data_IF_374299383512
#
_entry.id   IF_374299383512
#
_cell.length_a   1.000
_cell.length_b   1.000
_cell.length_c   1.000
_cell.angle_alpha   90.00
_cell.angle_beta   90.00
_cell.angle_gamma   90.00
#
_symmetry.space_group_name_H-M   'P 1'
#
loop_
_entity.id
_entity.type
_entity.pdbx_description
1 polymer ?
#
# COMPACT_ATOMS: atom_id res chain seq x y z
N UNK A 1 -10.80 -4.17 -20.13
CA UNK A 1 -10.60 -3.81 -18.83
C UNK A 1 -9.03 -4.22 -18.55
N UNK A 2 -8.35 -2.68 -18.70
CA UNK A 2 -7.22 -2.98 -17.70
C UNK A 2 -7.22 -3.90 -16.78
N UNK A 3 -5.80 -4.44 -16.35
CA UNK A 3 -5.47 -5.47 -15.38
C UNK A 3 -5.73 -5.07 -14.28
N UNK A 4 -5.01 -3.98 -13.90
CA UNK A 4 -4.84 -3.81 -12.11
C UNK A 4 -4.96 -1.94 -11.93
N UNK A 5 -5.20 -1.66 -10.83
CA UNK A 5 -5.54 -0.08 -10.30
C UNK A 5 -5.28 -0.49 -9.34
N UNK A 6 -4.81 0.85 -8.18
CA UNK A 6 -4.51 0.95 -7.23
C UNK A 6 -5.56 2.17 -6.17
N UNK A 7 -6.29 1.47 -5.23
CA UNK A 7 -7.53 2.57 -4.52
C UNK A 7 -6.48 2.45 -3.23
N UNK A 8 -6.54 3.90 -2.56
CA UNK A 8 -5.97 4.73 -1.46
C UNK A 8 -6.82 5.30 -0.89
N UNK A 9 -7.04 4.82 0.43
CA UNK A 9 -7.71 5.98 1.30
C UNK A 9 -7.39 7.54 1.30
N UNK A 10 -8.37 8.56 2.03
CA UNK A 10 -7.47 9.97 1.81
C UNK A 10 -6.64 10.00 2.73
N UNK A 11 -5.81 10.89 2.28
CA UNK A 11 -5.25 11.34 2.53
C UNK A 11 -5.19 12.58 3.53
N UNK A 12 -4.14 12.30 4.56
CA UNK A 12 -4.68 13.40 5.71
C UNK A 12 -2.80 13.86 5.92
N UNK A 13 -1.92 14.67 5.43
CA UNK A 13 -0.07 14.92 5.88
C UNK A 13 -0.32 16.20 6.20
N UNK A 14 -0.89 17.13 7.02
CA UNK A 14 -0.82 18.07 6.64
C UNK A 14 0.55 18.88 7.83
N UNK A 15 1.42 18.23 8.23
CA UNK A 15 2.02 18.81 9.05
C UNK A 15 3.43 17.34 8.69
N UNK A 16 3.07 16.74 8.12
CA UNK A 16 4.38 15.40 7.40
C UNK A 16 4.33 15.30 5.81
N UNK A 17 5.91 15.83 5.52
CA UNK A 17 6.30 15.42 4.24
C UNK A 17 7.04 14.35 3.32
N UNK A 18 6.02 13.41 3.05
CA UNK A 18 6.25 12.07 2.25
C UNK A 18 6.62 11.97 1.54
N UNK A 19 6.96 13.40 0.15
CA UNK A 19 6.98 13.08 -1.10
C UNK A 19 7.91 12.41 -2.03
N UNK A 20 8.95 12.04 -0.59
CA UNK A 20 10.15 11.05 -1.58
C UNK A 20 9.72 9.47 -1.54
N UNK A 21 9.45 9.45 -0.01
CA UNK A 21 8.76 8.50 0.13
C UNK A 21 7.66 8.02 -1.19
N UNK A 22 6.80 8.98 -1.30
CA UNK A 22 5.53 8.52 -2.39
C UNK A 22 5.96 8.30 -3.49
N UNK A 23 6.76 9.45 -3.83
CA UNK A 23 7.42 8.49 -5.15
C UNK A 23 8.07 7.40 -5.25
N UNK A 24 9.12 6.85 -4.74
CA UNK A 24 9.24 5.80 -4.80
C UNK A 24 7.88 4.86 -4.63
N UNK A 25 6.75 4.79 -3.92
CA UNK A 25 5.75 3.62 -4.16
C UNK A 25 5.02 3.78 -5.48
N UNK A 26 4.98 4.84 -5.80
CA UNK A 26 4.51 5.22 -6.89
C UNK A 26 5.26 4.37 -8.19
N UNK A 27 6.50 5.04 -8.04
CA UNK A 27 7.12 4.22 -9.44
C UNK A 27 7.49 2.44 -9.12
N UNK A 28 6.72 2.01 -7.99
CA UNK A 28 7.14 0.54 -7.73
C UNK A 28 6.16 0.03 -8.31
N UNK A 29 4.75 1.05 -7.93
CA UNK A 29 3.45 0.55 -8.23
C UNK A 29 3.27 0.22 -10.00
N UNK A 30 4.26 1.36 -10.41
CA UNK A 30 3.78 1.44 -12.07
C UNK A 30 4.64 0.24 -12.53
N UNK A 31 6.14 -0.43 -11.77
CA UNK A 31 6.89 -1.13 -12.26
C UNK A 31 6.53 -2.61 -12.13
N UNK A 32 5.52 -2.93 -11.00
CA UNK A 32 4.39 -3.84 -10.65
C UNK A 32 3.28 -4.47 -11.26
N UNK A 33 2.84 -3.05 -12.78
CA UNK A 33 1.56 -3.67 -13.51
C UNK A 33 0.54 -2.63 -12.98
N UNK A 34 0.35 -2.08 -12.01
CA UNK A 34 -0.73 -0.92 -11.73
C UNK A 34 -0.46 0.30 -12.57
N UNK A 35 -2.05 0.06 -13.25
CA UNK A 35 -2.28 1.06 -14.71
C UNK A 35 -2.22 2.43 -14.28
N UNK A 36 -2.80 2.25 -12.59
CA UNK A 36 -3.43 4.00 -12.42
C UNK A 36 -3.41 3.67 -10.97
N UNK A 37 -3.44 5.07 -10.22
CA UNK A 37 -3.46 5.25 -8.61
C UNK A 37 -4.53 5.92 -8.33
N UNK A 38 -5.72 5.67 -7.53
CA UNK A 38 -6.54 6.57 -6.99
C UNK A 38 -6.33 6.87 -5.69
N UNK A 39 -6.34 8.15 -5.72
CA UNK A 39 -5.93 9.06 -4.21
C UNK A 39 -7.03 9.87 -3.70
N UNK A 40 -6.97 10.43 -3.01
CA UNK A 40 -8.40 10.81 -2.31
C UNK A 40 -7.57 12.00 -1.56
N UNK A 41 -8.14 13.39 -1.40
CA UNK A 41 -7.17 14.62 -0.96
C UNK A 41 -8.43 14.71 -0.38
N UNK A 42 -7.89 14.86 1.71
CA UNK A 42 -8.37 15.43 2.49
C UNK A 42 -7.29 16.75 3.22
N UNK A 43 -6.17 16.77 3.34
CA UNK A 43 -5.36 18.01 3.90
C UNK A 43 -3.98 17.58 3.35
N UNK A 44 -3.37 17.42 2.33
CA UNK A 44 -2.05 17.53 1.94
C UNK A 44 -1.08 18.63 2.42
N UNK A 45 0.26 18.59 2.55
CA UNK A 45 1.64 18.75 2.32
C UNK A 45 2.20 19.58 1.38
N UNK A 46 2.35 20.58 0.83
CA UNK A 46 2.37 21.25 -0.62
C UNK A 46 3.56 20.58 -1.57
N UNK A 47 4.59 20.03 -0.80
CA UNK A 47 5.53 19.04 -1.75
C UNK A 47 4.51 17.71 -2.03
N UNK A 48 3.72 17.00 -1.30
CA UNK A 48 3.02 15.67 -1.87
C UNK A 48 1.98 16.38 -3.01
N UNK A 49 1.06 17.86 -2.70
CA UNK A 49 0.70 18.26 -3.83
C UNK A 49 0.99 18.14 -5.04
N UNK A 50 2.54 18.55 -5.20
CA UNK A 50 3.44 18.95 -5.92
C UNK A 50 3.74 17.50 -6.91
N UNK A 51 4.11 16.15 -6.03
CA UNK A 51 4.04 14.85 -6.79
C UNK A 51 3.26 14.50 -7.07
N UNK A 52 1.93 14.55 -6.42
CA UNK A 52 0.39 13.95 -6.71
C UNK A 52 0.29 14.74 -8.36
N UNK A 53 0.46 16.40 -8.47
CA UNK A 53 0.00 16.96 -9.67
C UNK A 53 1.15 16.57 -11.00
N UNK A 54 2.09 16.19 -11.19
CA UNK A 54 3.00 15.43 -11.67
C UNK A 54 2.24 14.34 -12.02
N UNK A 55 2.08 13.37 -11.57
CA UNK A 55 1.56 12.00 -11.59
C UNK A 55 0.27 12.07 -12.59
N UNK A 56 -0.62 12.90 -12.14
CA UNK A 56 -1.82 13.54 -12.78
C UNK A 56 -2.09 13.95 -14.17
N UNK A 57 -0.76 14.95 -14.24
CA UNK A 57 -0.34 15.30 -16.10
C UNK A 57 0.10 14.49 -16.42
N UNK A 58 0.61 13.42 -16.18
CA UNK A 58 1.38 11.93 -17.19
C UNK A 58 0.31 11.04 -17.05
N UNK A 59 -0.97 10.73 -16.75
CA UNK A 59 -2.02 10.08 -16.40
C UNK A 59 -2.14 8.92 -15.62
N UNK A 60 -0.86 8.98 -14.83
CA UNK A 60 -0.71 7.69 -13.45
C UNK A 60 -1.51 7.60 -12.80
N UNK A 61 -1.64 8.84 -11.88
CA UNK A 61 -2.90 9.09 -10.65
C UNK A 61 -4.21 9.73 -11.27
N UNK A 62 -5.24 9.76 -10.42
CA UNK A 62 -6.40 10.38 -10.36
C UNK A 62 -6.46 11.20 -8.76
N UNK A 63 -6.35 12.18 -8.64
CA UNK A 63 -6.32 12.56 -7.61
C UNK A 63 -7.77 13.14 -7.14
N UNK A 64 -8.94 12.94 -6.32
CA UNK A 64 -10.35 13.65 -6.01
C UNK A 64 -10.21 14.35 -4.65
N UNK A 65 -10.51 15.40 -4.96
CA UNK A 65 -10.83 15.95 -3.24
C UNK A 65 -12.52 15.87 -2.73
N UNK A 66 -11.78 15.40 -1.83
CA UNK A 66 -12.95 14.58 -0.70
C UNK A 66 -13.49 15.51 0.29
N UNK A 67 -14.30 15.46 0.71
CA UNK A 67 -14.77 16.23 2.37
C UNK A 67 -15.58 14.83 3.32
N UNK A 68 -15.10 15.43 4.89
CA UNK A 68 -15.99 14.40 5.82
C UNK A 68 -17.52 14.23 5.66
N UNK A 69 -18.35 13.40 5.54
CA UNK A 69 -20.12 13.48 5.41
C UNK A 69 -20.39 14.03 6.89
N UNK A 70 -21.85 14.56 5.97
CA UNK A 70 -22.98 15.18 7.03
C UNK A 70 -22.14 16.05 8.42
N UNK A 71 -22.41 16.18 9.46
CA UNK A 71 -22.08 17.15 10.44
C UNK A 71 -20.65 17.23 10.56
N UNK A 72 -19.98 16.28 10.25
CA UNK A 72 -18.19 16.31 10.68
C UNK A 72 -17.20 17.31 10.14
N UNK A 73 -16.59 17.83 10.53
CA UNK A 73 -15.64 19.38 10.34
C UNK A 73 -14.90 18.87 8.96
N UNK A 74 -15.09 19.86 8.56
CA UNK A 74 -14.54 20.02 7.19
C UNK A 74 -13.57 21.44 6.74
N UNK A 75 -13.45 22.44 8.02
CA UNK A 75 -12.54 23.28 8.29
C UNK A 75 -11.37 23.02 8.10
N UNK A 76 -10.11 22.92 7.33
CA UNK A 76 -8.94 23.22 7.46
C UNK A 76 -8.16 22.76 8.38
N UNK A 77 -7.55 22.10 8.90
CA UNK A 77 -6.41 22.04 10.22
C UNK A 77 -7.75 20.98 11.53
N UNK A 78 -8.97 22.32 11.41
CA UNK A 78 -9.51 20.97 12.46
C UNK A 78 -10.27 19.79 11.76
N UNK A 79 -10.21 19.77 10.63
CA UNK A 79 -10.43 18.25 10.19
C UNK A 79 -9.13 17.07 10.36
N UNK A 80 -8.15 17.46 9.95
CA UNK A 80 -7.48 17.24 10.44
C UNK A 80 -6.82 16.20 11.95
N UNK A 81 -7.10 17.65 12.57
CA UNK A 81 -7.60 17.28 14.63
C UNK A 81 -8.58 16.22 14.33
N UNK A 82 -9.48 16.45 13.75
CA UNK A 82 -10.93 15.91 14.06
C UNK A 82 -10.50 13.84 13.58
N UNK A 83 -9.56 14.06 12.39
CA UNK A 83 -9.04 12.35 12.19
C UNK A 83 -7.99 12.30 13.12
N UNK A 84 -6.94 12.83 13.62
CA UNK A 84 -6.49 12.19 14.33
C UNK A 84 -6.56 11.95 15.60
N UNK A 85 -7.96 12.31 16.39
CA UNK A 85 -7.82 12.22 17.67
C UNK A 85 -9.31 11.20 17.60
N UNK A 86 -9.89 11.13 16.38
CA UNK A 86 -11.24 10.28 16.72
C UNK A 86 -11.13 9.46 15.38
N UNK A 87 -10.42 8.09 16.42
CA UNK A 87 -9.74 7.32 15.37
C UNK A 87 -10.97 6.32 14.64
N UNK A 88 -12.20 6.15 15.44
CA UNK A 88 -12.76 4.89 15.17
C UNK A 88 -13.88 5.85 13.70
N UNK A 89 -13.92 6.95 14.02
CA UNK A 89 -14.48 8.20 12.72
C UNK A 89 -13.47 8.02 12.11
N UNK A 90 -12.47 8.12 11.95
CA UNK A 90 -11.29 8.02 10.83
C UNK A 90 -11.50 6.80 9.83
N UNK A 91 -11.16 5.97 10.70
CA UNK A 91 -11.73 4.29 9.98
C UNK A 91 -12.96 4.22 9.26
N UNK A 92 -14.01 4.52 10.09
CA UNK A 92 -15.28 4.49 9.38
C UNK A 92 -15.29 5.54 7.90
N UNK A 93 -14.58 6.85 7.86
CA UNK A 93 -14.42 7.45 6.60
C UNK A 93 -13.32 6.72 5.89
N UNK A 94 -12.49 6.39 6.39
CA UNK A 94 -11.56 5.54 5.34
C UNK A 94 -12.50 4.38 4.18
N UNK A 95 -13.49 4.16 4.41
CA UNK A 95 -14.49 3.16 3.54
C UNK A 95 -15.04 4.02 2.59
N UNK A 96 -15.33 5.25 2.70
CA UNK A 96 -16.07 6.11 1.67
C UNK A 96 -15.32 5.74 0.31
N UNK A 97 -14.01 6.33 0.25
CA UNK A 97 -12.96 6.39 -0.87
C UNK A 97 -12.48 5.03 -1.46
N UNK A 98 -12.64 3.90 -0.51
CA UNK A 98 -12.60 2.41 -1.34
C UNK A 98 -13.94 2.37 -2.31
N UNK A 99 -15.02 2.12 -1.75
CA UNK A 99 -15.83 2.24 -2.34
C UNK A 99 -16.71 3.25 -3.53
N UNK A 100 -15.86 4.58 -3.45
CA UNK A 100 -16.17 5.32 -4.40
C UNK A 100 -15.28 4.87 -5.48
N UNK A 101 -13.66 4.69 -4.89
CA UNK A 101 -12.70 4.12 -6.36
C UNK A 101 -13.09 2.65 -7.13
N UNK A 102 -13.56 1.92 -6.33
CA UNK A 102 -14.82 0.49 -6.47
C UNK A 102 -15.85 0.75 -8.00
N UNK A 103 -16.62 1.50 -7.29
CA UNK A 103 -17.89 1.92 -8.26
C UNK A 103 -17.94 2.65 -9.38
N UNK A 104 -16.47 3.80 -9.43
CA UNK A 104 -16.18 4.31 -10.80
C UNK A 104 -15.13 3.21 -11.56
N UNK A 105 -14.61 2.07 -11.15
CA UNK A 105 -13.20 1.83 -11.89
C UNK A 105 -14.03 0.04 -12.06
N UNK A 106 -15.40 -0.12 -11.63
CA UNK A 106 -16.07 -1.80 -11.82
C UNK A 106 -15.72 -2.13 -13.14
N UNK A 107 -15.98 -1.21 -14.54
CA UNK A 107 -15.88 -1.86 -15.62
C UNK A 107 -15.01 -1.54 -15.98
N UNK A 108 -13.52 -0.51 -15.80
CA UNK A 108 -12.26 -0.29 -16.09
C UNK A 108 -11.16 -0.99 -15.78
N UNK A 109 -11.48 -1.48 -14.66
CA UNK A 109 -10.19 -2.79 -14.02
C UNK A 109 -10.50 -3.95 -13.81
N UNK A 110 -9.95 -5.15 -13.93
CA UNK A 110 -9.90 -6.27 -13.78
C UNK A 110 -9.84 -6.49 -12.03
N UNK A 111 -9.03 -5.97 -11.61
CA UNK A 111 -8.89 -6.43 -10.18
C UNK A 111 -8.11 -4.68 -9.58
N UNK A 112 -9.14 -4.89 -8.53
CA UNK A 112 -8.69 -3.16 -7.70
C UNK A 112 -7.73 -3.82 -6.35
N UNK A 113 -6.41 -3.15 -6.10
CA UNK A 113 -5.92 -3.73 -5.19
C UNK A 113 -6.10 -2.25 -3.86
N UNK A 114 -6.25 -2.63 -2.98
CA UNK A 114 -6.43 -1.38 -1.54
C UNK A 114 -5.56 -1.32 -0.86
N UNK A 115 -4.29 -0.41 -1.17
CA UNK A 115 -3.33 -0.35 -0.27
C UNK A 115 -2.96 0.75 0.54
N UNK A 116 -2.53 1.04 1.72
CA UNK A 116 -1.93 2.45 2.38
C UNK A 116 -0.84 2.37 1.46
N UNK A 117 -0.02 3.77 1.24
CA UNK A 117 0.86 4.12 0.62
C UNK A 117 2.14 4.31 1.56
N UNK A 118 2.33 2.94 2.57
CA UNK A 118 3.44 2.47 3.06
C UNK A 118 2.86 0.89 2.95
N UNK A 119 2.62 0.22 2.10
CA UNK A 119 2.04 -1.04 1.78
C UNK A 119 2.07 -1.23 0.02
N UNK A 120 3.09 -2.62 0.08
CA UNK A 120 3.14 -3.17 -1.40
C UNK A 120 3.09 -4.81 -0.95
N UNK A 121 2.14 -4.93 -2.14
CA UNK A 121 2.03 -6.03 -2.22
C UNK A 121 3.32 -6.84 -3.29
N UNK A 122 3.90 -7.74 -2.95
CA UNK A 122 5.42 -8.33 -3.66
C UNK A 122 5.23 -9.61 -3.88
N UNK A 123 5.34 -9.61 -5.22
CA UNK A 123 5.36 -10.93 -5.77
C UNK A 123 6.89 -11.35 -5.48
N UNK A 124 7.14 -12.93 -5.06
CA UNK A 124 8.25 -13.58 -4.60
C UNK A 124 9.11 -14.52 -5.87
N UNK A 125 8.30 -15.17 -6.54
CA UNK A 125 8.42 -15.87 -7.60
C UNK A 125 8.55 -15.53 -8.92
N UNK A 126 7.63 -14.29 -8.81
CA UNK A 126 7.28 -13.88 -10.34
C UNK A 126 7.53 -11.93 -10.45
N UNK A 127 7.58 -11.57 -11.75
CA UNK A 127 8.38 -9.92 -11.55
C UNK A 127 7.39 -8.75 -11.74
N UNK A 128 6.09 -9.63 -11.49
CA UNK A 128 4.51 -8.43 -11.58
C UNK A 128 3.72 -9.00 -11.55
N UNK A 129 2.81 -8.20 -10.76
CA UNK A 129 1.24 -8.85 -10.22
C UNK A 129 0.39 -9.38 -11.48
N UNK A 130 0.67 -9.52 -13.00
CA UNK A 130 -0.12 -10.10 -14.09
C UNK A 130 0.50 -11.75 -13.66
N UNK A 131 1.54 -11.72 -13.59
CA UNK A 131 2.23 -13.05 -13.84
C UNK A 131 2.14 -13.84 -12.96
N UNK A 132 2.08 -12.89 -11.26
CA UNK A 132 1.82 -13.27 -9.96
C UNK A 132 -0.03 -13.93 -10.09
N UNK A 133 -0.78 -12.99 -10.69
CA UNK A 133 -2.34 -13.46 -10.37
C UNK A 133 -2.63 -14.51 -11.51
N UNK A 134 -1.83 -14.95 -12.27
CA UNK A 134 -2.23 -16.06 -13.58
C UNK A 134 -1.62 -17.28 -13.05
N UNK A 135 -0.67 -17.36 -11.88
CA UNK A 135 -0.36 -18.55 -11.07
C UNK A 135 -1.64 -18.32 -10.10
N UNK A 136 -1.68 -17.65 -9.13
CA UNK A 136 -2.46 -17.53 -8.34
C UNK A 136 -4.28 -18.28 -8.65
N UNK A 137 -4.64 -17.74 -10.29
CA UNK A 137 -5.39 -18.06 -10.37
C UNK A 137 -5.59 -19.75 -10.69
N UNK A 138 -4.63 -20.10 -11.33
CA UNK A 138 -4.61 -21.33 -11.74
C UNK A 138 -4.88 -22.11 -10.22
N UNK A 139 -4.10 -21.64 -8.97
CA UNK A 139 -4.44 -22.45 -8.29
C UNK A 139 -5.69 -22.52 -7.21
N UNK A 140 -6.02 -21.21 -7.36
CA UNK A 140 -7.39 -20.75 -6.68
C UNK A 140 -8.62 -22.04 -7.63
N UNK A 141 -8.37 -22.23 -8.82
CA UNK A 141 -9.71 -23.30 -9.73
C UNK A 141 -9.40 -24.34 -9.23
N UNK A 142 -8.35 -24.99 -8.74
CA UNK A 142 -8.12 -26.15 -8.68
C UNK A 142 -9.03 -26.64 -7.11
N UNK A 143 -9.03 -25.76 -6.32
CA UNK A 143 -9.82 -25.35 -5.10
C UNK A 143 -11.31 -25.69 -4.67
N UNK A 144 -11.86 -24.51 -5.82
CA UNK A 144 -13.18 -24.80 -6.87
C UNK A 144 -13.00 -24.10 -7.93
N UNK A 145 -13.71 -24.81 -9.02
CA UNK A 145 -14.26 -24.24 -9.81
C UNK A 145 -14.48 -22.79 -10.77
N UNK A 146 -14.35 -21.85 -9.93
CA UNK A 146 -15.08 -20.49 -9.94
C UNK A 146 -14.24 -19.63 -9.65
N UNK A 147 -13.90 -18.35 -10.13
CA UNK A 147 -12.95 -16.83 -9.91
C UNK A 147 -13.49 -16.49 -8.22
N UNK A 148 -12.94 -15.50 -7.28
CA UNK A 148 -12.86 -14.99 -6.10
C UNK A 148 -13.65 -13.76 -5.66
N UNK A 149 -13.91 -13.37 -4.88
CA UNK A 149 -14.30 -12.16 -5.23
C UNK A 149 -12.96 -11.11 -4.53
N UNK A 150 -12.33 -11.88 -3.78
CA UNK A 150 -10.65 -11.67 -3.29
C UNK A 150 -9.50 -12.35 -3.58
N UNK A 151 -8.72 -11.75 -3.37
CA UNK A 151 -7.00 -12.72 -3.57
C UNK A 151 -5.97 -12.23 -2.16
N UNK A 152 -6.45 -12.63 -1.06
CA UNK A 152 -5.79 -12.08 0.22
C UNK A 152 -4.74 -12.31 0.33
N UNK A 153 -3.74 -11.26 0.68
CA UNK A 153 -1.50 -11.25 1.02
C UNK A 153 -1.57 -11.28 2.36
N UNK A 154 -1.04 -11.94 2.88
CA UNK A 154 -0.48 -11.89 4.38
C UNK A 154 0.65 -10.85 4.71
N UNK A 155 0.44 -10.13 5.37
CA UNK A 155 1.12 -9.04 6.32
C UNK A 155 2.59 -9.77 6.91
N UNK A 156 3.60 -8.69 6.46
CA UNK A 156 4.56 -8.82 7.02
C UNK A 156 5.60 -7.64 7.31
N UNK A 157 5.76 -6.94 8.33
CA UNK A 157 6.36 -5.79 8.50
C UNK A 157 8.12 -5.63 8.48
N UNK A 158 8.00 -4.43 7.82
CA UNK A 158 9.61 -3.94 7.59
C UNK A 158 9.39 -2.90 9.09
N UNK A 159 9.84 -2.82 9.88
CA UNK A 159 9.99 -1.96 10.77
C UNK A 159 11.77 -1.13 11.19
N UNK A 160 11.67 0.24 10.96
CA UNK A 160 12.25 1.28 10.38
C UNK A 160 13.71 0.76 11.64
N UNK A 161 13.72 0.29 12.46
CA UNK A 161 14.25 0.00 13.66
C UNK A 161 14.70 -1.69 13.18
N UNK A 162 13.87 -2.38 12.46
CA UNK A 162 14.75 -3.71 12.32
C UNK A 162 16.03 -3.80 11.62
N UNK A 163 17.36 -4.50 12.35
CA UNK A 163 18.02 -4.98 11.57
C UNK A 163 19.25 -4.16 12.34
N UNK A 164 18.63 -3.05 13.21
CA UNK A 164 19.82 -2.41 14.09
C UNK A 164 20.14 -3.05 15.30
N UNK A 165 21.58 -3.53 15.18
CA UNK A 165 22.23 -3.99 16.58
C UNK A 165 21.54 -2.85 17.90
N UNK A 166 21.68 -2.95 18.81
CA UNK A 166 21.39 -2.05 20.18
C UNK A 166 22.47 -0.96 20.55
N UNK A 167 23.44 -0.91 19.30
CA UNK A 167 24.50 0.47 19.25
C UNK A 167 23.92 1.51 17.99
N UNK A 168 22.96 0.80 17.29
CA UNK A 168 22.74 1.41 16.17
C UNK A 168 21.22 2.40 15.62
N UNK A 169 20.57 3.16 16.95
CA UNK A 169 19.70 3.84 17.27
C UNK A 169 19.63 5.08 16.46
N UNK A 170 20.36 6.05 15.04
CA UNK A 170 20.24 6.79 14.31
C UNK A 170 20.41 6.42 13.03
N UNK A 171 18.63 6.16 12.29
CA UNK A 171 18.40 6.06 10.93
C UNK A 171 19.24 6.33 10.21
N UNK A 172 19.47 5.58 9.71
CA UNK A 172 20.32 5.74 8.42
C UNK A 172 20.48 3.72 7.71
N UNK A 173 19.15 3.95 6.78
CA UNK A 173 19.82 2.64 6.07
C UNK A 173 20.85 2.76 5.38
N UNK A 174 21.88 1.99 5.44
CA UNK A 174 23.24 2.27 4.51
C UNK A 174 23.48 0.78 4.06
N UNK A 175 22.29 0.41 2.84
CA UNK A 175 22.35 -0.69 1.78
C UNK A 175 23.17 -0.34 0.93
N UNK A 176 24.46 -0.81 0.76
CA UNK A 176 25.86 -0.35 -0.07
C UNK A 176 25.20 0.05 -1.84
N UNK A 177 25.59 1.07 -1.95
CA UNK A 177 24.99 1.83 -3.44
C UNK A 177 23.14 1.80 -3.51
N UNK A 178 22.76 1.58 -2.45
CA UNK A 178 21.39 2.41 -2.37
C UNK A 178 21.38 3.69 -2.16
N UNK A 179 20.65 4.60 -2.80
CA UNK A 179 20.52 5.93 -2.20
C UNK A 179 19.91 6.13 -0.98
N UNK A 180 20.05 6.58 0.04
CA UNK A 180 19.83 6.86 1.16
C UNK A 180 18.18 7.38 1.58
N UNK A 181 17.84 8.15 0.62
CA UNK A 181 16.53 8.75 0.38
C UNK A 181 15.43 7.67 -0.03
N UNK A 182 15.96 6.58 -0.98
CA UNK A 182 14.71 5.17 -0.97
C UNK A 182 14.47 4.70 0.17
N UNK A 183 13.23 4.80 0.70
CA UNK A 183 13.21 4.31 2.37
C UNK A 183 12.40 2.70 2.43
N UNK A 184 11.55 2.43 1.49
CA UNK A 184 11.60 1.00 0.90
C UNK A 184 13.40 0.02 0.19
N UNK A 185 13.80 0.37 -0.88
CA UNK A 185 14.86 -0.03 -1.08
C UNK A 185 15.78 -0.50 -0.11
N UNK A 186 15.94 0.70 1.07
CA UNK A 186 16.84 0.70 2.44
C UNK A 186 16.14 -0.33 3.62
N UNK A 187 15.47 -0.57 3.65
CA UNK A 187 14.52 -1.28 4.45
C UNK A 187 14.58 -2.45 4.15
N UNK A 188 15.51 -3.77 3.92
CA UNK A 188 15.33 -4.88 3.98
C UNK A 188 15.58 -5.96 5.10
N UNK A 189 15.13 -5.49 5.85
CA UNK A 189 14.92 -6.48 7.23
C UNK A 189 13.60 -6.12 7.63
N UNK A 190 12.47 -7.39 7.98
CA UNK A 190 11.58 -7.42 8.07
C UNK A 190 10.78 -8.86 9.24
N UNK A 191 10.27 -8.39 10.00
CA UNK A 191 9.90 -9.45 10.89
C UNK A 191 9.52 -10.93 10.25
N UNK A 192 10.43 -11.81 10.95
CA UNK A 192 10.64 -13.26 10.80
C UNK A 192 8.60 -13.57 10.36
N UNK A 193 8.09 -13.27 11.56
CA UNK A 193 6.57 -13.67 11.27
C UNK A 193 6.01 -13.08 10.72
N UNK A 194 4.90 -13.74 9.69
CA UNK A 194 3.69 -13.06 9.54
C UNK A 194 2.44 -12.36 10.39
N UNK A 195 1.96 -11.43 9.98
CA UNK A 195 0.39 -11.85 10.61
C UNK A 195 -0.47 -12.96 10.77
N UNK A 196 -1.43 -12.61 11.71
CA UNK A 196 -2.26 -14.13 11.40
C UNK A 196 -2.97 -13.97 10.55
N UNK A 197 -3.51 -15.11 9.93
CA UNK A 197 -4.36 -15.00 8.88
C UNK A 197 -5.74 -14.13 8.78
N UNK A 198 -5.86 -13.82 8.11
CA UNK A 198 -6.95 -12.78 7.83
C UNK A 198 -6.41 -11.35 8.60
N UNK A 199 -6.00 -11.17 9.47
CA UNK A 199 -5.23 -10.17 10.18
C UNK A 199 -4.63 -9.27 9.09
N UNK A 200 -4.73 -7.93 8.97
CA UNK A 200 -3.95 -6.80 8.46
C UNK A 200 -3.40 -7.23 6.92
N UNK A 201 -4.48 -7.97 6.89
CA UNK A 201 -3.90 -8.53 4.92
C UNK A 201 -4.43 -7.24 4.05
N UNK A 202 -4.25 -7.10 2.71
CA UNK A 202 -5.04 -6.60 1.72
C UNK A 202 -4.92 -7.26 0.19
N UNK A 203 -5.96 -7.08 -0.60
CA UNK A 203 -6.64 -7.73 -1.28
C UNK A 203 -6.48 -7.11 -2.69
N UNK A 204 -6.16 -8.43 -3.87
CA UNK A 204 -6.10 -8.14 -4.94
C UNK A 204 -8.35 -7.95 -5.29
N UNK A 205 -9.17 -7.06 -5.15
CA UNK A 205 -10.59 -7.52 -5.28
C UNK A 205 -10.72 -7.63 -6.79
N UNK A 206 -11.67 -8.49 -7.07
CA UNK A 206 -12.33 -9.41 -8.58
C UNK A 206 -13.51 -8.12 -8.54
N UNK A 207 -13.38 -7.09 -9.54
CA UNK A 207 -14.15 -6.08 -9.88
C UNK A 207 -15.60 -6.73 -10.46
N UNK A 208 -15.43 -7.90 -10.79
CA UNK A 208 -17.19 -8.76 -11.34
C UNK A 208 -17.71 -9.55 -10.19
N UNK A 209 -17.29 -9.05 -9.18
CA UNK A 209 -17.95 -10.28 -7.89
C UNK A 209 -17.66 -9.68 -6.35
N UNK A 210 -17.17 -8.16 -6.12
CA UNK A 210 -17.20 -7.85 -5.36
C UNK A 210 -18.35 -6.22 -5.25
N UNK A 211 -19.01 -6.40 -4.39
CA UNK A 211 -20.17 -5.04 -4.41
C UNK A 211 -19.98 -3.99 -3.50
N UNK A 212 -19.17 -4.02 -2.28
CA UNK A 212 -18.57 -3.15 -1.45
C UNK A 212 -17.40 -3.94 -0.83
N UNK A 213 -15.98 -2.71 -0.42
CA UNK A 213 -14.97 -3.12 0.11
C UNK A 213 -14.81 -2.83 1.47
N UNK A 214 -14.13 -3.49 2.33
CA UNK A 214 -13.35 -2.84 3.64
C UNK A 214 -11.85 -2.83 3.15
N UNK A 215 -11.27 -1.97 3.64
CA UNK A 215 -9.74 -1.79 3.70
C UNK A 215 -8.81 -3.15 3.90
N UNK A 216 -9.34 -4.53 4.19
CA UNK A 216 -8.71 -5.66 4.28
C UNK A 216 -9.58 -6.77 3.35
N UNK A 217 -10.70 -6.91 3.00
CA UNK A 217 -11.86 -7.82 2.52
C UNK A 217 -12.71 -7.13 1.61
N UNK A 218 -13.42 -7.81 1.08
CA UNK A 218 -15.11 -7.46 0.66
C UNK A 218 -15.65 -7.64 1.73
N UNK A 219 -16.80 -6.61 1.86
CA UNK A 219 -18.11 -6.83 2.38
C UNK A 219 -18.79 -7.01 2.10
N UNK A 220 -19.31 -6.97 1.08
CA UNK A 220 -20.47 -7.53 -0.06
C UNK A 220 -20.07 -8.24 -1.17
N UNK A 221 -20.65 -8.86 -1.94
CA UNK A 221 -20.16 -9.37 -2.98
C UNK A 221 -21.16 -9.94 -3.63
N UNK A 222 -21.07 -10.19 -5.25
CA UNK A 222 -22.74 -10.83 -6.20
C UNK A 222 -22.57 -12.37 -5.63
N UNK A 223 -23.20 -12.84 -4.60
CA UNK A 223 -23.34 -14.57 -4.10
C UNK A 223 -22.96 -14.20 -2.90
N UNK A 224 -21.70 -15.60 -2.48
CA UNK A 224 -21.01 -15.27 -1.26
C UNK A 224 -19.45 -14.61 -1.72
N UNK A 225 -18.82 -13.89 -0.22
CA UNK A 225 -17.81 -13.46 -0.72
C UNK A 225 -16.90 -14.46 -0.36
N UNK A 226 -16.32 -15.16 -1.41
CA UNK A 226 -14.89 -16.33 -1.32
C UNK A 226 -14.20 -14.86 -1.29
N UNK A 227 -13.01 -15.81 -0.54
CA UNK A 227 -11.70 -15.18 -0.79
C UNK A 227 -10.47 -16.10 -0.71
N UNK A 228 -9.80 -15.51 -1.72
CA UNK A 228 -8.22 -17.09 -1.38
C UNK A 228 -7.42 -16.49 -0.95
N UNK A 229 -6.70 -17.46 -0.09
CA UNK A 229 -5.68 -16.84 0.59
C UNK A 229 -3.95 -16.85 -0.24
N UNK A 230 -3.54 -16.59 -0.79
CA UNK A 230 -2.46 -16.33 -1.58
C UNK A 230 -1.54 -16.94 -0.58
N UNK A 231 -0.69 -18.20 -1.03
CA UNK A 231 0.42 -18.78 -0.31
C UNK A 231 1.65 -17.96 -0.07
N UNK A 232 2.40 -17.66 0.85
CA UNK A 232 3.55 -16.62 1.53
C UNK A 232 4.93 -17.45 0.35
N UNK A 233 4.36 -18.34 -0.23
CA UNK A 233 6.07 -18.05 -1.31
C UNK A 233 5.52 -17.56 -2.02
N UNK A 234 4.46 -17.27 -2.76
CA UNK A 234 4.39 -16.73 -3.86
C UNK A 234 4.12 -15.28 -3.60
N UNK A 235 3.65 -14.52 -3.01
CA UNK A 235 3.91 -12.90 -2.70
C UNK A 235 3.38 -13.14 -1.30
N UNK A 236 4.02 -12.02 -0.96
CA UNK A 236 3.43 -11.31 0.38
C UNK A 236 3.19 -9.85 0.64
N UNK A 237 2.22 -9.23 1.53
CA UNK A 237 2.22 -7.52 1.73
C UNK A 237 3.60 -7.17 2.35
N UNK A 238 4.23 -6.09 1.68
CA UNK A 238 5.36 -5.29 2.88
C UNK A 238 4.37 -4.25 2.94
N UNK A 239 4.86 -4.47 4.72
CA UNK A 239 4.34 -3.23 5.26
C UNK A 239 5.52 -2.49 5.94
N UNK A 240 5.91 -1.07 5.74
CA UNK A 240 6.82 -0.45 5.62
C UNK A 240 6.86 0.74 6.69
N UNK A 241 7.13 0.35 7.88
CA UNK A 241 6.79 1.41 8.96
C UNK A 241 7.55 1.95 10.34
N UNK A 242 7.63 2.80 10.61
CA UNK A 242 8.70 3.32 12.01
C UNK A 242 8.37 2.39 13.00
N UNK A 243 6.84 1.88 13.30
CA UNK A 243 7.12 1.33 14.63
C UNK A 243 5.69 0.59 14.45
N UNK A 244 5.54 -0.45 15.34
CA UNK A 244 4.04 -1.06 15.53
C UNK A 244 2.91 -0.60 15.48
N UNK A 245 1.88 -0.95 15.24
CA UNK A 245 0.42 -0.54 15.26
C UNK A 245 -0.17 -0.50 16.79
N UNK A 246 -0.72 0.69 17.11
CA UNK A 246 -1.40 0.88 18.76
C UNK A 246 -2.38 -0.92 18.78
N UNK A 247 -2.60 -1.59 18.17
CA UNK A 247 -3.96 -3.00 18.69
C UNK A 247 -2.34 -3.96 18.75
N UNK A 248 -1.25 -3.94 18.37
CA UNK A 248 -0.09 -4.96 18.09
C UNK A 248 0.93 -4.56 19.37
N UNK A 249 0.94 -3.71 20.14
CA UNK A 249 1.56 -2.95 20.48
C UNK A 249 2.08 -3.65 21.52
N UNK A 250 1.40 -4.48 22.34
CA UNK A 250 1.62 -5.34 23.49
C UNK A 250 2.39 -6.47 22.87
N UNK A 251 2.10 -7.19 21.91
CA UNK A 251 2.84 -8.06 21.10
C UNK A 251 3.83 -7.86 20.31
N UNK A 252 4.19 -6.86 19.70
CA UNK A 252 5.07 -6.64 18.63
C UNK A 252 6.47 -7.01 19.02
N UNK A 253 7.02 -6.02 20.36
CA UNK A 253 8.17 -6.75 21.16
C UNK A 253 8.38 -8.56 20.89
N UNK A 254 7.39 -8.96 21.47
CA UNK A 254 8.05 -10.47 20.83
C UNK A 254 7.25 -10.96 19.64
N UNK A 255 6.71 -10.76 18.79
CA UNK A 255 5.76 -11.27 18.23
C UNK A 255 6.94 -11.11 16.35
N UNK A 256 7.12 -9.42 16.00
CA UNK A 256 7.55 -8.88 15.34
C UNK A 256 9.00 -8.12 15.32
N UNK A 257 9.54 -7.98 16.70
CA UNK A 257 10.44 -7.39 16.76
C UNK A 257 11.90 -8.09 17.26
N UNK A 258 11.50 -9.64 17.68
CA UNK A 258 12.43 -10.38 18.45
C UNK A 258 13.24 -10.73 17.27
N UNK A 259 12.77 -11.75 16.05
CA UNK A 259 13.09 -12.35 14.53
C UNK A 259 12.89 -11.52 13.79
N UNK A 260 14.14 -11.32 13.38
CA UNK A 260 14.19 -10.79 11.84
C UNK A 260 14.38 -11.10 10.52
N UNK A 261 14.07 -11.35 9.29
CA UNK A 261 14.59 -12.08 8.17
C UNK A 261 15.05 -10.61 7.35
N UNK A 262 16.24 -10.99 6.57
CA UNK A 262 16.64 -10.25 5.57
C UNK A 262 15.96 -10.91 4.28
N UNK A 263 14.83 -10.04 3.62
CA UNK A 263 14.57 -9.74 2.39
C UNK A 263 14.43 -8.59 1.29
N UNK A 264 15.18 -9.35 0.76
CA UNK A 264 15.89 -8.37 -0.69
C UNK A 264 14.83 -8.28 -2.07
N UNK A 265 13.98 -9.00 -1.35
CA UNK A 265 13.00 -9.02 -3.18
C UNK A 265 12.72 -8.10 -3.56
N UNK A 266 12.23 -6.97 -3.13
CA UNK A 266 12.54 -5.79 -3.76
C UNK A 266 13.64 -5.11 -4.46
N UNK A 267 14.63 -5.85 -4.54
CA UNK A 267 15.57 -5.36 -5.10
C UNK A 267 16.30 -5.86 -6.64
N UNK A 268 14.67 -6.71 -6.91
CA UNK A 268 14.36 -7.36 -8.08
C UNK A 268 14.14 -6.15 -9.10
N UNK A 269 13.37 -4.96 -8.21
CA UNK A 269 13.63 -3.76 -9.12
C UNK A 269 14.69 -2.16 -8.92
N UNK A 270 15.62 -3.04 -8.25
CA UNK A 270 16.46 -2.27 -7.40
C UNK A 270 16.67 -0.38 -8.70
N UNK A 271 17.53 -1.14 -9.38
CA UNK A 271 18.03 -0.43 -10.32
C UNK A 271 17.03 1.17 -11.54
N UNK A 272 16.24 0.07 -11.70
CA UNK A 272 14.78 0.86 -12.18
C UNK A 272 14.39 1.88 -11.64
N UNK A 273 14.13 1.19 -10.54
CA UNK A 273 13.28 2.20 -9.27
C UNK A 273 14.38 2.93 -8.72
N UNK A 274 15.18 2.99 -8.70
CA UNK A 274 16.43 3.97 -8.28
C UNK A 274 16.62 5.14 -9.32
N UNK A 275 16.49 4.65 -10.92
CA UNK A 275 16.67 5.45 -11.48
C UNK A 275 15.26 6.34 -12.03
N UNK A 276 14.38 5.83 -12.15
CA UNK A 276 12.53 6.61 -12.07
C UNK A 276 12.97 7.20 -11.14
N UNK A 277 12.56 7.19 -9.70
CA UNK A 277 12.54 8.21 -8.63
C UNK A 277 13.04 9.20 -8.73
N UNK A 278 15.03 9.12 -9.08
CA UNK A 278 16.04 10.15 -9.23
C UNK A 278 15.01 11.13 -10.20
N UNK A 279 14.81 10.46 -11.45
CA UNK A 279 14.33 11.19 -12.38
C UNK A 279 13.33 12.24 -11.58
N UNK A 280 12.29 11.59 -11.25
CA UNK A 280 11.29 12.80 -11.37
C UNK A 280 11.57 13.29 -9.74
N UNK A 281 12.32 12.85 -9.11
CA UNK A 281 12.56 14.13 -7.89
C UNK A 281 13.33 15.33 -8.31
N UNK A 282 14.71 14.96 -9.15
CA UNK A 282 14.91 15.88 -10.29
C UNK A 282 14.14 16.81 -10.55
N UNK A 283 13.24 16.24 -11.31
CA UNK A 283 12.20 17.09 -12.17
C UNK A 283 11.49 18.11 -11.40
N UNK A 284 11.23 17.75 -10.38
CA UNK A 284 10.10 18.13 -8.99
C UNK A 284 11.37 19.02 -8.17
N UNK A 285 12.04 19.05 -8.76
CA UNK A 285 12.96 19.75 -7.52
C UNK A 285 13.84 19.69 -5.97
N UNK A 286 13.78 18.29 -5.86
CA UNK A 286 13.40 17.86 -4.61
C UNK A 286 15.11 17.21 -4.21
N UNK A 287 16.06 17.65 -5.05
CA UNK A 287 17.53 17.45 -5.09
C UNK A 287 18.30 19.00 -5.80
N UNK A 288 18.74 19.68 -4.95
CA UNK A 288 19.17 20.74 -5.24
C UNK A 288 20.68 20.22 -6.65
#
# INVERSE_FOLDING_TARGET
KEEFAVCVKGLDFLHEDLSVRLVEWIELLNILGAKKIFLYELEMHPNISKVLKYYQDIGLVELTKITLPGNQPNLPGFRHFYLKYKLTSKRQNELIPYNDCLYRNIYSYKYLALLDIDEIIMPLQHDNWSQLMQAVQVDSLKIKNYTRASYNVRNVYFLDDLGDGEEQMTHTGHEPGIPRYLHMLQHVYRSRNYTKPGQYVKCFHNTERVLSLHNHFPLNCFGGCTTYSINTSLAHLQHYRKDCVGPLKNSCKTDFRVYTVRDTTIWKYKDELIARTTNVLQRLGFFA
#
